data_IF_159567961698
#
_entry.id   IF_159567961698
#
_cell.length_a   1.000
_cell.length_b   1.000
_cell.length_c   1.000
_cell.angle_alpha   90.00
_cell.angle_beta   90.00
_cell.angle_gamma   90.00
#
_symmetry.space_group_name_H-M   'P 1'
#
loop_
_entity.id
_entity.type
_entity.pdbx_description
1 polymer ?
#
# COMPACT_ATOMS: atom_id res chain seq x y z
N UNK A 1 35.93 8.40 -17.03
CA UNK A 1 35.88 8.21 -16.05
C UNK A 1 34.22 7.74 -15.47
N UNK A 2 33.92 6.35 -15.93
CA UNK A 2 32.76 5.98 -16.45
C UNK A 2 32.56 5.79 -14.73
N UNK A 3 31.29 6.45 -13.89
CA UNK A 3 31.28 5.76 -12.44
C UNK A 3 29.86 4.59 -12.72
N UNK A 4 31.01 2.98 -12.55
CA UNK A 4 29.57 1.94 -12.58
C UNK A 4 29.05 2.00 -11.19
N UNK A 5 28.08 2.75 -11.45
CA UNK A 5 27.08 2.55 -10.54
C UNK A 5 26.57 1.05 -9.95
N UNK A 6 26.78 0.29 -8.80
CA UNK A 6 26.39 -1.09 -9.04
C UNK A 6 24.94 -1.64 -9.08
N UNK A 7 24.87 -2.06 -9.99
CA UNK A 7 23.32 -3.07 -10.37
C UNK A 7 23.26 -3.70 -9.18
N UNK A 8 22.92 -3.04 -8.11
CA UNK A 8 21.39 -4.09 -7.19
C UNK A 8 20.13 -3.65 -8.27
N UNK A 9 20.70 -4.89 -9.01
CA UNK A 9 18.71 -5.32 -9.50
C UNK A 9 18.21 -6.44 -8.52
N UNK A 10 18.07 -5.91 -7.43
CA UNK A 10 17.04 -6.55 -6.37
C UNK A 10 15.93 -6.41 -7.00
N UNK A 11 14.81 -7.12 -7.08
CA UNK A 11 13.50 -6.97 -7.50
C UNK A 11 12.88 -5.86 -6.11
N UNK A 12 12.75 -4.50 -6.23
CA UNK A 12 12.73 -3.74 -5.53
C UNK A 12 11.00 -3.38 -5.11
N UNK A 13 10.65 -3.98 -4.24
CA UNK A 13 8.96 -3.52 -4.43
C UNK A 13 8.37 -2.38 -3.32
N UNK A 14 7.76 -2.17 -3.93
CA UNK A 14 6.83 -0.48 -3.50
C UNK A 14 5.36 -1.42 -2.73
N UNK A 15 5.39 -0.64 -1.70
CA UNK A 15 3.60 -1.13 -0.55
C UNK A 15 3.19 0.29 -0.17
N UNK A 16 2.03 0.39 -1.26
CA UNK A 16 0.88 1.32 -0.85
C UNK A 16 -0.22 1.02 -0.01
N UNK A 17 0.14 1.47 0.89
CA UNK A 17 -1.00 0.91 1.92
C UNK A 17 -2.31 2.25 2.46
N UNK A 18 -3.28 1.98 1.90
CA UNK A 18 -4.19 2.79 2.87
C UNK A 18 -4.93 1.88 4.09
N UNK A 19 -4.25 2.33 5.41
CA UNK A 19 -4.66 1.71 6.31
C UNK A 19 -5.88 1.47 6.84
N UNK A 20 -6.60 3.02 6.61
CA UNK A 20 -7.65 3.11 7.40
C UNK A 20 -9.07 1.92 6.36
N UNK A 21 -8.88 2.08 5.39
CA UNK A 21 -9.18 0.87 4.35
C UNK A 21 -9.34 -0.58 4.77
N UNK A 22 -8.16 -0.97 5.12
CA UNK A 22 -7.31 -2.47 5.49
C UNK A 22 -7.92 -2.77 6.87
N UNK A 23 -7.62 -1.47 7.87
CA UNK A 23 -8.71 -1.63 8.94
C UNK A 23 -10.14 -1.60 9.21
N UNK A 24 -10.58 -1.00 8.02
CA UNK A 24 -12.43 -0.43 7.96
C UNK A 24 -12.53 0.17 9.06
N UNK A 25 -11.50 1.41 9.25
CA UNK A 25 -12.18 1.83 10.50
C UNK A 25 -11.07 3.51 10.32
N UNK A 26 -11.74 4.74 10.18
CA UNK A 26 -11.30 5.70 10.43
C UNK A 26 -10.75 6.29 11.57
N UNK A 27 -10.85 5.80 12.61
CA UNK A 27 -10.35 5.42 13.90
C UNK A 27 -9.37 4.42 13.91
N UNK A 28 -8.32 4.55 13.33
CA UNK A 28 -7.15 3.37 13.88
C UNK A 28 -6.26 3.98 15.20
N UNK A 29 -5.59 2.81 15.42
CA UNK A 29 -4.74 2.68 16.89
C UNK A 29 -3.79 2.35 16.48
N UNK A 30 -2.90 2.46 17.23
CA UNK A 30 -1.25 1.93 16.66
C UNK A 30 -1.18 0.52 17.06
N UNK A 31 -2.01 -0.17 18.27
CA UNK A 31 -1.96 -1.63 18.60
C UNK A 31 -2.95 -2.48 17.22
N UNK A 32 -3.75 -1.84 16.58
CA UNK A 32 -4.40 -2.22 14.99
C UNK A 32 -3.17 -2.30 14.30
N UNK A 33 -2.80 -1.53 13.93
CA UNK A 33 -1.58 -1.09 12.85
C UNK A 33 -0.65 -2.16 13.01
N UNK A 34 -0.23 -2.33 14.12
CA UNK A 34 0.45 -3.32 14.46
C UNK A 34 0.85 -4.25 14.47
N UNK A 35 -0.73 -5.44 15.05
CA UNK A 35 -1.34 -6.55 14.38
C UNK A 35 -1.40 -6.46 12.73
N UNK A 36 -1.77 -5.35 12.65
CA UNK A 36 -2.36 -5.81 10.90
C UNK A 36 -0.84 -5.66 9.54
N UNK A 37 0.37 -5.14 10.22
CA UNK A 37 1.37 -5.11 9.69
C UNK A 37 2.56 -6.32 10.01
N UNK A 38 1.74 -6.97 11.12
CA UNK A 38 2.41 -8.51 11.14
C UNK A 38 1.98 -9.61 10.40
N UNK A 39 0.73 -9.66 9.89
CA UNK A 39 -0.54 -10.30 8.88
C UNK A 39 -0.27 -9.76 8.17
N UNK A 40 -0.15 -8.82 7.12
CA UNK A 40 0.33 -8.28 5.86
C UNK A 40 1.57 -8.17 5.20
N UNK A 41 2.93 -8.22 6.42
CA UNK A 41 3.96 -8.91 6.00
C UNK A 41 3.99 -10.44 5.88
N UNK A 42 3.18 -11.31 6.44
CA UNK A 42 3.48 -12.75 6.40
C UNK A 42 2.11 -13.09 5.02
N UNK A 43 1.49 -12.54 5.14
CA UNK A 43 0.06 -12.39 3.67
C UNK A 43 0.76 -11.85 2.73
N UNK A 44 1.60 -10.93 2.19
CA UNK A 44 2.24 -10.49 1.19
C UNK A 44 3.87 -10.81 0.78
N UNK A 45 4.57 -11.67 1.88
CA UNK A 45 5.75 -12.67 1.90
C UNK A 45 7.01 -11.04 1.91
N UNK A 46 6.34 -10.11 2.19
CA UNK A 46 6.90 -8.73 2.33
C UNK A 46 8.43 -9.09 2.29
N UNK A 47 9.75 -8.24 1.48
CA UNK A 47 11.30 -8.71 1.31
C UNK A 47 11.30 -7.52 2.39
N UNK A 48 12.41 -7.74 3.49
CA UNK A 48 12.74 -6.98 4.06
C UNK A 48 13.58 -5.71 3.34
N UNK A 49 14.08 -4.96 2.16
CA UNK A 49 14.31 -3.84 1.30
C UNK A 49 12.86 -3.72 0.76
N UNK A 50 11.93 -3.62 1.29
CA UNK A 50 10.78 -3.65 0.28
C UNK A 50 10.30 -1.99 0.98
N UNK A 51 9.80 -1.08 -0.02
CA UNK A 51 9.64 0.17 0.55
C UNK A 51 8.00 0.29 0.64
N UNK A 52 7.82 0.38 2.00
CA UNK A 52 6.32 0.84 2.72
C UNK A 52 6.45 1.92 3.02
N UNK A 53 4.82 2.57 2.06
CA UNK A 53 4.21 4.08 2.47
C UNK A 53 2.93 3.67 2.75
N UNK A 54 2.05 4.47 3.79
CA UNK A 54 1.02 4.40 4.52
C UNK A 54 0.60 5.40 4.47
N UNK A 55 -0.59 5.72 3.65
CA UNK A 55 -1.49 6.79 3.85
C UNK A 55 -2.39 7.35 4.98
N UNK A 56 -2.24 8.11 5.09
CA UNK A 56 -3.54 8.70 6.09
C UNK A 56 -4.18 9.74 5.82
N UNK A 57 -5.79 9.45 6.29
CA UNK A 57 -6.70 11.45 6.06
C UNK A 57 -6.75 11.75 7.45
N UNK A 58 -6.46 11.66 8.34
CA UNK A 58 -6.28 12.24 9.37
C UNK A 58 -4.61 12.23 10.10
N UNK A 59 -4.80 13.48 10.97
CA UNK A 59 -2.94 13.80 12.00
C UNK A 59 -2.85 12.65 12.60
N UNK A 60 -4.22 12.26 13.48
CA UNK A 60 -4.28 11.35 14.56
C UNK A 60 -3.98 10.04 13.69
N UNK A 61 -4.63 9.41 12.69
CA UNK A 61 -4.07 8.32 12.43
C UNK A 61 -2.81 8.65 11.59
N UNK A 62 -1.74 9.66 10.93
CA UNK A 62 -0.82 9.61 10.80
C UNK A 62 0.19 9.09 11.81
N UNK A 63 -0.28 9.67 13.43
CA UNK A 63 0.79 9.37 14.40
C UNK A 63 0.28 7.99 15.15
N UNK A 64 -0.73 7.37 15.04
CA UNK A 64 -1.27 6.17 15.13
C UNK A 64 -0.28 5.00 14.12
N UNK A 65 -0.53 5.20 13.21
CA UNK A 65 0.10 4.54 11.22
C UNK A 65 1.44 4.35 12.19
N UNK A 66 2.13 5.60 12.68
CA UNK A 66 3.89 5.20 12.57
C UNK A 66 4.20 4.94 13.91
N UNK A 67 3.28 4.85 15.08
CA UNK A 67 3.71 4.31 16.09
C UNK A 67 3.72 2.79 16.30
N UNK A 68 2.17 2.38 15.62
CA UNK A 68 1.99 0.90 14.69
C UNK A 68 3.09 -0.04 13.88
N UNK A 69 3.74 1.29 13.01
CA UNK A 69 4.57 0.57 11.69
C UNK A 69 5.54 1.25 11.66
N UNK A 70 6.67 1.21 12.84
CA UNK A 70 8.09 1.77 12.68
C UNK A 70 8.79 1.54 11.47
N UNK A 71 9.30 2.32 11.08
CA UNK A 71 10.02 2.22 9.45
C UNK A 71 9.45 2.63 8.53
N UNK A 72 8.13 2.62 8.39
CA UNK A 72 7.15 3.23 7.45
C UNK A 72 7.34 4.54 7.08
N UNK A 73 7.25 4.47 5.45
CA UNK A 73 7.00 6.42 5.08
C UNK A 73 5.54 6.40 5.76
N UNK A 74 5.54 7.99 5.74
CA UNK A 74 3.85 8.00 6.02
C UNK A 74 3.62 9.21 5.19
N UNK A 75 2.33 9.21 4.44
CA UNK A 75 2.24 10.15 3.61
C UNK A 75 0.91 10.55 3.88
N UNK A 76 0.45 12.07 4.09
CA UNK A 76 -0.98 12.37 4.94
C UNK A 76 -1.18 13.45 3.69
N UNK A 77 -2.96 13.82 3.53
CA UNK A 77 -3.34 14.57 3.04
C UNK A 77 -4.93 14.79 3.74
N UNK A 78 -4.99 16.22 3.86
CA UNK A 78 -6.33 16.12 4.60
C UNK A 78 -7.80 16.07 3.88
N UNK A 79 -8.41 15.26 4.57
CA UNK A 79 -10.23 15.15 3.89
C UNK A 79 -10.01 13.76 3.69
N UNK A 80 -11.79 13.32 3.24
CA UNK A 80 -12.36 11.98 3.29
C UNK A 80 -11.59 11.42 2.19
N UNK A 81 -10.54 11.26 1.35
CA UNK A 81 -9.89 11.20 0.37
C UNK A 81 -8.49 11.37 0.61
N UNK A 82 -8.06 11.61 1.85
CA UNK A 82 -6.77 12.20 2.40
C UNK A 82 -5.59 11.36 2.02
N UNK A 83 -6.11 9.62 2.28
CA UNK A 83 -5.11 8.57 2.43
C UNK A 83 -4.84 8.41 0.64
N UNK A 84 -6.00 8.19 0.14
CA UNK A 84 -6.35 7.80 -1.54
C UNK A 84 -5.23 8.78 -2.21
N UNK A 85 -5.32 10.29 -2.07
CA UNK A 85 -4.47 11.07 -2.98
C UNK A 85 -3.48 11.33 -2.63
N UNK A 86 -2.71 10.92 -1.15
CA UNK A 86 -1.43 11.21 -0.53
C UNK A 86 -1.22 9.99 -1.52
N UNK A 87 -1.28 8.93 -1.82
CA UNK A 87 -0.94 7.72 -2.21
C UNK A 87 -0.69 8.14 -3.71
N UNK A 88 -2.06 8.15 -4.38
CA UNK A 88 -1.49 8.56 -5.57
C UNK A 88 -0.85 9.13 -6.34
N UNK A 89 -0.51 10.14 -5.19
CA UNK A 89 0.64 11.23 -5.90
C UNK A 89 1.99 10.95 -5.43
N UNK A 90 2.31 9.34 -4.62
CA UNK A 90 3.34 8.75 -4.68
C UNK A 90 3.21 7.66 -6.06
N UNK A 91 2.29 7.27 -6.33
CA UNK A 91 2.24 6.51 -7.64
C UNK A 91 2.47 7.25 -8.77
N UNK A 92 2.15 8.39 -9.03
CA UNK A 92 3.00 9.02 -10.43
C UNK A 92 3.79 9.84 -10.16
N UNK A 93 4.52 10.62 -9.11
CA UNK A 93 5.25 11.33 -9.24
C UNK A 93 6.38 11.42 -8.44
N UNK A 94 7.09 10.12 -8.32
CA UNK A 94 7.84 9.53 -7.91
C UNK A 94 8.77 8.66 -8.60
N UNK A 95 8.62 8.46 -9.88
CA UNK A 95 8.87 6.92 -11.19
C UNK A 95 9.16 5.97 -10.57
N UNK A 96 7.92 5.48 -10.29
CA UNK A 96 7.76 4.42 -9.46
C UNK A 96 8.16 2.91 -10.57
N UNK A 97 7.38 3.14 -11.92
CA UNK A 97 7.65 2.56 -12.90
C UNK A 97 9.70 1.93 -13.09
N UNK A 98 10.51 2.98 -12.78
CA UNK A 98 11.79 3.26 -13.26
C UNK A 98 12.64 2.57 -12.07
N UNK A 99 11.59 2.44 -10.34
CA UNK A 99 12.73 2.51 -9.51
C UNK A 99 12.27 0.67 -8.86
N UNK A 100 10.96 0.65 -8.88
CA UNK A 100 10.29 -0.53 -8.71
C UNK A 100 9.82 -1.33 -10.06
N UNK A 101 10.22 -3.02 -9.82
CA UNK A 101 9.43 -4.30 -10.86
C UNK A 101 8.61 -4.62 -10.03
N UNK A 102 8.01 -4.73 -8.54
CA UNK A 102 6.23 -4.64 -7.85
C UNK A 102 5.91 -3.73 -7.28
N UNK A 103 4.83 -3.47 -7.26
CA UNK A 103 4.00 -2.68 -6.30
C UNK A 103 2.79 -3.34 -6.01
N UNK A 104 2.72 -3.22 -4.36
CA UNK A 104 1.60 -3.60 -3.83
C UNK A 104 0.81 -2.80 -3.45
N UNK A 105 -0.84 -2.54 -3.92
CA UNK A 105 -1.48 -1.31 -3.48
C UNK A 105 -2.84 -2.33 -2.39
N UNK A 106 -1.99 -1.99 -1.34
CA UNK A 106 -3.30 -2.53 -0.38
C UNK A 106 -4.27 -1.51 0.25
N UNK A 107 -5.31 -2.02 -0.75
CA UNK A 107 -6.35 -0.80 -1.06
C UNK A 107 -7.55 -1.36 -1.86
N UNK A 108 -8.86 -1.46 -1.40
CA UNK A 108 -10.29 -1.55 -2.18
C UNK A 108 -10.53 -0.94 -2.99
N UNK A 109 -9.99 0.25 -3.01
CA UNK A 109 -10.51 1.40 -3.61
C UNK A 109 -10.35 1.57 -4.63
N UNK A 110 -11.60 2.12 -6.23
CA UNK A 110 -11.45 2.31 -7.81
C UNK A 110 -10.60 2.90 -8.10
N UNK A 111 -10.41 4.53 -7.29
CA UNK A 111 -9.60 4.99 -7.33
C UNK A 111 -8.23 5.09 -7.98
N UNK A 112 -7.84 4.10 -7.40
CA UNK A 112 -6.64 3.26 -7.94
C UNK A 112 -6.35 2.69 -9.31
N UNK A 113 -7.78 2.46 -9.96
CA UNK A 113 -7.12 1.73 -11.07
C UNK A 113 -6.82 2.16 -12.34
N UNK A 114 -6.80 3.24 -12.75
CA UNK A 114 -6.01 3.67 -13.48
C UNK A 114 -4.65 4.07 -13.29
N UNK A 115 -4.16 4.29 -11.96
CA UNK A 115 -2.90 4.01 -12.27
C UNK A 115 -2.57 2.67 -11.58
N UNK A 116 -2.67 1.87 -12.00
CA UNK A 116 -2.57 0.41 -11.42
C UNK A 116 -2.64 -0.13 -13.25
N UNK A 117 -3.31 0.66 -13.93
CA UNK A 117 -3.50 -0.29 -15.15
C UNK A 117 -1.96 0.75 -16.11
N UNK A 118 -1.98 2.29 -15.48
CA UNK A 118 -0.98 2.39 -16.20
C UNK A 118 0.93 2.07 -15.45
N UNK A 119 1.09 1.81 -14.44
CA UNK A 119 1.68 0.74 -13.92
C UNK A 119 2.17 -0.21 -14.78
N UNK A 120 0.78 -1.35 -15.01
CA UNK A 120 1.50 -2.73 -15.67
C UNK A 120 1.34 -2.24 -16.85
N UNK A 121 0.90 -0.80 -17.87
CA UNK A 121 1.16 -0.91 -19.13
C UNK A 121 2.63 -0.66 -19.64
N UNK A 122 3.42 0.13 -17.90
CA UNK A 122 5.16 0.04 -17.69
C UNK A 122 6.07 -1.15 -17.73
N UNK A 123 5.28 -2.02 -17.54
CA UNK A 123 6.16 -3.25 -17.33
C UNK A 123 5.63 -3.65 -16.21
N UNK A 124 5.51 -3.19 -14.91
CA UNK A 124 5.68 -3.23 -13.21
C UNK A 124 4.86 -4.35 -13.28
N UNK A 125 5.06 -5.01 -12.30
CA UNK A 125 4.10 -6.39 -11.86
C UNK A 125 3.23 -5.32 -10.62
N UNK A 126 2.15 -6.07 -10.62
CA UNK A 126 1.01 -4.76 -9.70
C UNK A 126 0.30 -5.84 -9.11
N UNK A 127 -0.42 -5.82 -7.93
CA UNK A 127 -0.76 -6.59 -6.79
C UNK A 127 -1.99 -5.69 -6.22
N UNK A 128 -2.94 -6.40 -6.31
CA UNK A 128 -3.94 -5.88 -5.13
C UNK A 128 -4.20 -6.73 -4.64
N UNK A 129 -3.78 -5.82 -3.01
CA UNK A 129 -4.43 -6.79 -1.37
C UNK A 129 -5.27 -6.27 -0.84
N UNK A 130 -6.27 -6.36 -0.29
CA UNK A 130 -7.67 -5.52 -0.23
C UNK A 130 -8.48 -6.63 0.96
N UNK A 131 -8.94 -5.96 1.75
CA UNK A 131 -10.28 -6.47 2.55
C UNK A 131 -11.31 -6.74 1.71
N UNK A 132 -11.90 -8.11 1.75
CA UNK A 132 -12.51 -8.69 0.45
C UNK A 132 -13.67 -7.55 0.56
N UNK A 133 -14.66 -7.50 1.95
CA UNK A 133 -15.41 -6.79 1.74
C UNK A 133 -16.00 -5.31 1.32
N UNK A 134 -14.32 -5.02 0.81
CA UNK A 134 -14.19 -3.29 0.08
C UNK A 134 -13.57 -3.22 -1.33
N UNK A 135 -13.47 -4.73 -1.75
CA UNK A 135 -12.94 -4.83 -3.12
C UNK A 135 -13.91 -4.39 -4.18
N UNK A 136 -13.69 -2.98 -4.63
CA UNK A 136 -14.41 -2.59 -5.92
C UNK A 136 -14.14 -3.59 -6.78
N UNK A 137 -15.33 -3.12 -7.96
CA UNK A 137 -15.43 -4.04 -9.21
C UNK A 137 -14.27 -3.82 -10.11
N UNK A 138 -13.80 -2.81 -10.18
CA UNK A 138 -12.71 -1.41 -11.42
C UNK A 138 -11.64 -1.76 -10.61
N UNK A 139 -11.49 -2.46 -9.42
CA UNK A 139 -9.80 -3.40 -9.10
C UNK A 139 -9.84 -4.37 -10.13
N UNK A 140 -11.20 -5.81 -9.87
CA UNK A 140 -10.89 -6.38 -10.32
C UNK A 140 -10.64 -6.89 -11.81
N UNK A 141 -11.32 -5.31 -12.99
CA UNK A 141 -11.06 -5.34 -13.99
C UNK A 141 -9.56 -5.16 -14.59
N UNK A 142 -8.72 -4.16 -13.58
CA UNK A 142 -7.51 -3.75 -13.98
C UNK A 142 -6.52 -4.64 -14.28
N UNK A 143 -6.89 -5.91 -14.19
CA UNK A 143 -5.82 -7.50 -14.71
C UNK A 143 -4.87 -7.56 -13.84
N UNK A 144 -4.38 -6.90 -12.52
CA UNK A 144 -3.30 -7.13 -11.32
C UNK A 144 -4.01 -8.24 -10.39
N UNK A 145 -3.24 -9.03 -9.80
CA UNK A 145 -3.22 -10.02 -9.02
C UNK A 145 -4.28 -9.55 -7.86
N UNK A 146 -5.38 -10.27 -7.67
CA UNK A 146 -5.98 -10.05 -6.43
C UNK A 146 -6.05 -10.78 -5.53
N UNK A 147 -5.29 -10.20 -4.29
CA UNK A 147 -5.42 -10.97 -3.32
C UNK A 147 -6.25 -10.71 -2.05
N UNK A 148 -6.60 -11.72 -1.32
CA UNK A 148 -8.35 -11.07 -0.20
C UNK A 148 -8.27 -11.49 1.03
N UNK A 149 -8.38 -10.47 2.24
CA UNK A 149 -8.70 -11.43 3.62
C UNK A 149 -9.74 -11.19 4.03
N UNK A 150 -9.85 -11.72 4.85
CA UNK A 150 -11.51 -11.56 5.47
C UNK A 150 -11.41 -11.20 6.78
N UNK A 151 -12.55 -10.89 7.73
CA UNK A 151 -12.31 -11.17 9.33
C UNK A 151 -12.15 -12.27 9.82
N UNK A 152 -11.97 -13.40 9.21
CA UNK A 152 -11.62 -14.44 9.95
C UNK A 152 -9.96 -14.65 9.95
N UNK A 153 -9.38 -13.89 8.86
CA UNK A 153 -8.39 -13.99 8.60
C UNK A 153 -7.51 -13.20 9.53
N UNK A 154 -7.92 -11.82 9.94
CA UNK A 154 -7.28 -10.57 10.30
C UNK A 154 -8.46 -9.82 11.41
N UNK A 155 -8.36 -9.66 12.72
CA UNK A 155 -9.33 -8.45 13.35
C UNK A 155 -8.40 -7.53 14.13
N UNK A 156 -9.36 -6.41 14.33
CA UNK A 156 -8.90 -5.44 15.46
C UNK A 156 -8.12 -6.21 16.43
N UNK A 157 -7.58 -5.40 17.52
CA UNK A 157 -7.38 -5.36 18.57
C UNK A 157 -8.27 -5.15 19.86
N UNK A 158 -8.69 -5.39 20.32
CA UNK A 158 -10.11 -5.95 21.31
C UNK A 158 -9.93 -4.81 22.58
#
# INVERSE_FOLDING_TARGET
MTKHHPTLSAHRELHLIDIENELGTGCIHAADVARFREFYYVANNVPSDAHIVIGASSSQGLLEAGLGWPGARRVFRHGHDGADLALLEVAHSENVDSRFERVVFATGDHIFAEDIVRLRSLGVEVDVFARAVYLSHYLQETGAAIHTFSAADFCLAA
#
